data_IF_744225132133
#
_entry.id   IF_744225132133
#
_cell.length_a   1.000
_cell.length_b   1.000
_cell.length_c   1.000
_cell.angle_alpha   90.00
_cell.angle_beta   90.00
_cell.angle_gamma   90.00
#
_symmetry.space_group_name_H-M   'P 1'
#
loop_
_entity.id
_entity.type
_entity.pdbx_description
1 polymer ?
#
# COMPACT_ATOMS: atom_id res chain seq x y z
N UNK A 1 -16.14 29.57 -39.06
CA UNK A 1 -15.00 29.51 -38.13
C UNK A 1 -15.92 28.65 -36.95
N UNK A 2 -15.69 27.52 -37.02
CA UNK A 2 -16.32 26.64 -36.31
C UNK A 2 -15.56 26.22 -34.95
N UNK A 3 -15.38 26.94 -33.36
CA UNK A 3 -14.58 26.41 -32.50
C UNK A 3 -14.85 24.99 -32.11
N UNK A 4 -14.44 24.33 -31.98
CA UNK A 4 -14.30 23.48 -31.14
C UNK A 4 -14.04 23.59 -29.44
N UNK A 5 -14.74 23.17 -28.85
CA UNK A 5 -14.37 23.11 -27.22
C UNK A 5 -13.76 21.62 -27.05
N UNK A 6 -12.47 21.34 -27.08
CA UNK A 6 -12.52 19.91 -26.60
C UNK A 6 -12.36 20.17 -25.32
N UNK A 7 -13.46 19.53 -24.67
CA UNK A 7 -14.25 19.43 -23.07
C UNK A 7 -12.84 18.35 -22.68
N UNK A 8 -11.08 18.40 -22.15
CA UNK A 8 -10.07 17.72 -21.56
C UNK A 8 -11.48 17.03 -20.09
N UNK A 9 -11.96 15.89 -20.44
CA UNK A 9 -12.47 15.22 -19.18
C UNK A 9 -11.19 14.64 -18.29
N UNK A 10 -10.70 14.95 -17.34
CA UNK A 10 -9.79 14.75 -16.76
C UNK A 10 -10.81 13.72 -15.72
N UNK A 11 -10.27 12.25 -16.15
CA UNK A 11 -10.74 11.20 -15.97
C UNK A 11 -10.08 10.30 -14.88
N UNK A 12 -11.23 11.12 -13.08
CA UNK A 12 -10.25 11.06 -11.81
C UNK A 12 -10.48 9.45 -11.22
N UNK A 13 -11.05 8.39 -12.42
CA UNK A 13 -11.05 6.92 -12.35
C UNK A 13 -9.79 5.78 -12.56
N UNK A 14 -9.13 6.34 -13.78
CA UNK A 14 -7.60 5.76 -13.72
C UNK A 14 -6.84 5.38 -12.33
N UNK A 15 -6.40 4.27 -11.88
CA UNK A 15 -6.15 3.96 -10.79
C UNK A 15 -4.42 4.53 -11.13
N UNK A 16 -3.57 4.50 -9.83
CA UNK A 16 -2.76 5.93 -9.72
C UNK A 16 -1.13 4.96 -10.55
N UNK A 17 -1.17 3.24 -10.52
CA UNK A 17 -0.10 3.13 -11.41
C UNK A 17 -0.90 1.86 -12.52
N UNK A 18 -0.18 1.37 -13.28
CA UNK A 18 -0.25 0.00 -14.09
C UNK A 18 0.76 -0.46 -14.60
N UNK A 19 0.43 -1.92 -14.83
CA UNK A 19 1.67 -3.17 -15.28
C UNK A 19 1.30 -2.80 -16.92
N UNK A 20 2.42 -2.92 -17.28
CA UNK A 20 2.80 -2.63 -18.86
C UNK A 20 3.60 -4.04 -19.72
N UNK A 21 3.57 -4.45 -19.96
CA UNK A 21 4.08 -5.83 -21.13
C UNK A 21 5.64 -5.18 -21.29
N UNK A 22 6.72 -5.40 -20.81
CA UNK A 22 7.55 -4.94 -21.67
C UNK A 22 7.99 -5.57 -22.66
N UNK A 23 8.62 -3.99 -23.56
CA UNK A 23 8.95 -4.61 -25.28
C UNK A 23 10.05 -4.17 -25.24
N UNK A 24 11.13 -4.32 -24.77
CA UNK A 24 12.96 -4.64 -24.75
C UNK A 24 13.08 -2.89 -24.16
N UNK A 25 12.42 -2.12 -23.86
CA UNK A 25 12.94 -1.03 -23.05
C UNK A 25 12.43 -0.90 -21.59
N UNK A 26 12.80 -0.03 -19.90
CA UNK A 26 11.95 0.16 -19.14
C UNK A 26 11.66 1.81 -19.60
N UNK A 27 10.35 1.84 -19.30
CA UNK A 27 9.41 3.22 -19.45
C UNK A 27 9.98 3.91 -18.63
N UNK A 28 9.78 5.35 -19.36
CA UNK A 28 10.06 6.41 -18.36
C UNK A 28 9.74 6.58 -17.23
N UNK A 29 8.13 6.57 -17.07
CA UNK A 29 7.54 6.64 -15.73
C UNK A 29 7.76 5.26 -15.03
N UNK A 30 8.55 4.39 -15.45
CA UNK A 30 8.76 3.02 -14.34
C UNK A 30 9.13 3.50 -13.14
N UNK A 31 8.62 2.80 -12.37
CA UNK A 31 9.10 2.68 -10.79
C UNK A 31 10.74 2.09 -10.57
N UNK A 32 11.72 3.32 -10.16
CA UNK A 32 12.78 2.54 -10.23
C UNK A 32 13.56 2.89 -8.96
N UNK A 33 14.41 2.17 -8.99
CA UNK A 33 15.46 2.28 -8.12
C UNK A 33 17.30 1.87 -8.81
N UNK A 34 18.51 2.75 -8.05
CA UNK A 34 19.67 2.92 -8.46
C UNK A 34 20.32 1.79 -7.64
N UNK A 35 21.29 0.51 -8.04
CA UNK A 35 22.25 -0.05 -7.45
C UNK A 35 23.53 0.56 -7.04
N UNK A 36 24.02 0.35 -6.60
CA UNK A 36 25.36 1.02 -6.01
C UNK A 36 26.20 1.20 -6.81
N UNK A 37 26.12 0.89 -7.96
CA UNK A 37 26.72 1.79 -9.21
C UNK A 37 26.27 2.61 -10.06
N UNK A 38 25.09 2.94 -9.63
CA UNK A 38 23.86 3.70 -10.47
C UNK A 38 22.91 3.56 -11.14
N UNK A 39 23.05 2.13 -11.98
CA UNK A 39 22.29 1.77 -12.73
C UNK A 39 21.30 1.29 -12.39
N UNK A 40 20.26 1.69 -13.39
CA UNK A 40 18.64 1.65 -13.53
C UNK A 40 18.16 0.37 -13.03
N UNK A 41 17.59 0.07 -11.94
CA UNK A 41 16.21 -1.48 -11.91
C UNK A 41 14.92 -0.70 -11.64
N UNK A 42 14.51 -1.45 -12.75
CA UNK A 42 12.97 -1.44 -12.74
C UNK A 42 12.21 -2.64 -12.22
N UNK A 43 11.27 -1.92 -11.43
CA UNK A 43 10.20 -2.90 -10.85
C UNK A 43 9.71 -3.60 -11.79
N UNK A 44 9.46 -4.87 -11.83
CA UNK A 44 9.04 -6.14 -12.80
C UNK A 44 8.33 -6.82 -11.96
N UNK A 45 7.33 -7.65 -12.47
CA UNK A 45 6.23 -8.59 -12.46
C UNK A 45 6.46 -9.75 -12.99
N UNK A 46 6.89 -10.87 -12.82
CA UNK A 46 6.50 -12.55 -13.94
C UNK A 46 5.51 -13.46 -13.18
N UNK A 47 5.28 -13.96 -14.43
CA UNK A 47 4.39 -15.36 -13.67
C UNK A 47 5.63 -16.64 -14.04
N UNK A 48 5.34 -17.07 -12.62
CA UNK A 48 5.83 -18.78 -12.64
C UNK A 48 5.05 -20.02 -12.48
N UNK A 49 5.27 -21.08 -12.23
CA UNK A 49 4.35 -22.32 -12.11
C UNK A 49 3.45 -22.31 -11.11
N UNK A 50 3.89 -21.23 -10.01
CA UNK A 50 3.19 -21.03 -8.51
C UNK A 50 3.00 -19.96 -8.29
N UNK A 51 2.52 -19.01 -9.54
CA UNK A 51 2.15 -17.37 -9.36
C UNK A 51 2.67 -16.07 -9.82
N UNK A 52 2.54 -15.08 -9.56
CA UNK A 52 2.89 -14.30 -9.70
C UNK A 52 3.52 -12.96 -9.49
N UNK A 53 4.74 -13.29 -9.64
CA UNK A 53 6.39 -12.42 -8.63
C UNK A 53 6.15 -11.25 -8.99
N UNK A 54 6.47 -10.07 -7.78
CA UNK A 54 7.58 -9.21 -8.24
C UNK A 54 8.59 -9.09 -7.83
N UNK A 55 9.61 -8.23 -8.79
CA UNK A 55 10.82 -8.41 -8.76
C UNK A 55 11.53 -7.51 -9.38
N UNK A 56 12.64 -7.39 -9.76
CA UNK A 56 13.49 -6.41 -10.88
C UNK A 56 14.22 -6.63 -12.16
N UNK A 57 14.39 -5.96 -12.83
CA UNK A 57 14.61 -5.94 -14.28
C UNK A 57 15.96 -4.55 -14.05
N UNK A 58 17.44 -5.31 -14.72
CA UNK A 58 18.30 -4.40 -15.15
C UNK A 58 18.45 -3.94 -16.63
N UNK A 59 18.59 -2.73 -16.86
CA UNK A 59 19.03 -2.67 -18.25
C UNK A 59 19.39 -3.27 -19.18
N UNK A 60 20.71 -4.41 -18.43
CA UNK A 60 21.85 -4.81 -19.25
C UNK A 60 20.95 -6.10 -19.73
N UNK A 61 20.61 -7.00 -18.74
CA UNK A 61 19.76 -8.86 -18.95
C UNK A 61 18.59 -8.74 -19.01
N UNK A 62 17.77 -7.59 -19.13
CA UNK A 62 16.18 -7.65 -19.93
C UNK A 62 15.44 -8.54 -19.55
N UNK A 63 16.03 -9.27 -18.15
CA UNK A 63 15.15 -10.35 -17.52
C UNK A 63 14.94 -9.95 -15.95
N UNK A 64 13.52 -10.52 -16.09
CA UNK A 64 12.84 -9.75 -14.76
C UNK A 64 12.89 -11.18 -13.73
N UNK A 65 13.92 -10.52 -12.80
CA UNK A 65 14.36 -11.37 -11.47
C UNK A 65 13.49 -11.25 -10.72
N UNK A 66 12.48 -12.64 -10.49
CA UNK A 66 11.87 -12.84 -9.29
C UNK A 66 12.34 -14.19 -7.98
N UNK A 67 11.89 -13.27 -7.01
CA UNK A 67 12.47 -14.45 -5.91
C UNK A 67 10.49 -15.29 -5.56
N UNK A 68 10.69 -16.31 -6.24
CA UNK A 68 9.24 -17.54 -5.62
C UNK A 68 9.82 -18.21 -4.86
N UNK A 69 8.52 -19.14 -4.64
CA UNK A 69 8.42 -20.25 -3.67
C UNK A 69 9.94 -21.37 -3.93
N UNK A 70 10.46 -21.77 -2.98
CA UNK A 70 11.20 -23.07 -2.73
C UNK A 70 12.79 -22.27 -2.50
N UNK A 71 12.93 -20.95 -2.79
CA UNK A 71 14.54 -20.17 -2.25
C UNK A 71 15.14 -20.31 -3.42
N UNK A 72 14.02 -19.90 -5.15
CA UNK A 72 14.84 -19.66 -6.08
C UNK A 72 15.07 -18.42 -6.56
N UNK A 73 16.13 -18.26 -7.49
CA UNK A 73 15.71 -17.03 -8.25
C UNK A 73 15.27 -17.22 -9.75
N UNK A 74 14.19 -16.93 -10.33
CA UNK A 74 13.65 -16.95 -12.16
C UNK A 74 14.15 -15.78 -12.18
N UNK A 75 14.40 -16.19 -13.47
CA UNK A 75 14.83 -15.12 -14.93
C UNK A 75 13.93 -15.17 -15.80
N UNK A 76 13.15 -14.05 -16.15
CA UNK A 76 11.76 -13.80 -17.05
C UNK A 76 11.82 -13.34 -17.66
N UNK A 77 11.60 -13.50 -19.24
CA UNK A 77 11.53 -12.95 -20.42
C UNK A 77 10.43 -11.94 -20.89
N UNK A 78 9.48 -13.22 -20.39
CA UNK A 78 7.95 -12.13 -20.30
C UNK A 78 7.37 -11.65 -18.72
N UNK A 79 7.36 -10.35 -18.68
CA UNK A 79 7.38 -9.91 -17.52
C UNK A 79 6.73 -8.56 -18.39
N UNK A 80 5.88 -7.91 -17.28
CA UNK A 80 5.16 -6.35 -16.89
C UNK A 80 6.24 -5.31 -16.20
N UNK A 81 5.99 -4.31 -16.33
CA UNK A 81 6.78 -2.97 -15.12
C UNK A 81 5.74 -2.34 -14.97
N UNK A 82 5.95 -2.03 -13.75
CA UNK A 82 5.25 -0.96 -12.98
C UNK A 82 5.03 0.33 -13.30
N UNK A 83 4.33 1.08 -13.87
CA UNK A 83 4.61 2.84 -14.07
C UNK A 83 3.81 3.16 -13.32
N UNK A 84 3.61 4.32 -13.12
CA UNK A 84 3.00 5.15 -12.19
C UNK A 84 3.15 6.48 -12.81
N UNK A 85 2.60 7.55 -12.64
CA UNK A 85 2.48 8.94 -12.40
C UNK A 85 3.23 9.18 -11.31
N UNK A 86 4.21 10.34 -11.59
CA UNK A 86 4.78 10.71 -10.58
C UNK A 86 4.32 11.59 -8.92
N UNK A 87 4.75 11.29 -8.11
CA UNK A 87 4.03 11.18 -7.00
C UNK A 87 2.71 10.33 -6.58
N UNK A 88 2.48 9.75 -7.32
CA UNK A 88 1.02 8.77 -7.36
C UNK A 88 1.42 7.62 -6.26
N UNK A 89 2.65 7.50 -6.32
CA UNK A 89 3.12 6.19 -5.50
C UNK A 89 4.47 6.77 -4.57
N UNK A 90 4.03 6.19 -3.18
CA UNK A 90 5.47 6.37 -2.19
C UNK A 90 6.22 4.91 -1.15
N UNK A 91 7.13 5.33 -0.98
CA UNK A 91 7.84 4.29 0.11
C UNK A 91 7.92 4.68 1.37
N UNK A 92 7.31 3.31 2.19
CA UNK A 92 7.09 4.13 3.91
C UNK A 92 7.72 2.64 4.51
N UNK A 93 8.77 2.94 5.23
CA UNK A 93 9.32 2.03 6.19
C UNK A 93 8.34 0.90 7.11
N UNK A 94 8.46 -0.18 7.37
CA UNK A 94 7.49 -1.25 7.61
C UNK A 94 8.38 -2.24 8.22
N UNK A 95 7.81 -3.18 8.89
CA UNK A 95 8.61 -4.41 9.59
C UNK A 95 7.41 -6.01 8.87
N UNK A 96 7.99 -6.86 9.55
CA UNK A 96 7.25 -7.81 9.23
C UNK A 96 6.53 -8.91 10.71
N UNK A 97 6.49 -8.37 11.45
CA UNK A 97 5.99 -8.19 12.88
C UNK A 97 4.49 -7.15 13.01
N UNK A 98 4.44 -5.84 11.65
CA UNK A 98 3.23 -5.14 11.65
C UNK A 98 1.97 -5.09 10.92
N UNK A 99 1.24 -5.16 11.20
CA UNK A 99 0.10 -5.35 10.55
C UNK A 99 -0.14 -4.41 9.44
N UNK A 100 -0.92 -5.23 8.60
CA UNK A 100 -1.14 -4.83 7.41
C UNK A 100 -2.43 -3.19 6.99
N UNK A 101 -2.08 -2.58 7.77
CA UNK A 101 -3.09 -1.78 8.28
C UNK A 101 -2.89 -0.16 8.12
N UNK A 102 -3.79 0.70 7.64
CA UNK A 102 -3.71 2.18 7.69
C UNK A 102 -2.99 2.58 6.35
N UNK A 103 -3.18 1.81 5.02
CA UNK A 103 -2.24 2.36 3.72
C UNK A 103 -3.05 1.22 2.81
N UNK A 104 -2.78 1.92 1.57
CA UNK A 104 -3.68 1.56 0.46
C UNK A 104 -1.89 0.60 -0.28
N UNK A 105 -1.73 -0.35 0.21
CA UNK A 105 -0.71 -1.34 -0.24
C UNK A 105 -0.77 -1.91 -1.79
N UNK A 106 0.19 -1.31 -2.78
CA UNK A 106 0.14 -1.94 -4.10
C UNK A 106 0.35 -2.99 -4.27
N UNK A 107 -0.33 -3.97 -4.85
CA UNK A 107 -0.39 -5.16 -5.57
C UNK A 107 0.91 -5.44 -6.02
N UNK A 108 1.74 -6.48 -5.76
CA UNK A 108 2.67 -6.86 -6.87
C UNK A 108 2.18 -8.07 -7.80
N UNK A 109 1.77 -9.42 -6.72
CA UNK A 109 1.02 -10.70 -7.24
C UNK A 109 0.33 -11.28 -6.46
N UNK A 110 0.74 -12.64 -6.58
CA UNK A 110 0.49 -13.75 -5.71
C UNK A 110 1.21 -15.07 -5.34
N UNK A 111 1.35 -15.54 -4.69
CA UNK A 111 1.98 -16.63 -4.90
C UNK A 111 0.97 -18.35 -3.85
N UNK A 112 0.59 -18.70 -4.77
CA UNK A 112 -1.08 -19.70 -4.68
C UNK A 112 -1.90 -18.82 -4.72
N UNK A 113 -2.65 -18.60 -3.69
CA UNK A 113 -3.69 -18.17 -3.39
C UNK A 113 -3.01 -16.48 -2.53
N UNK A 114 -2.32 -16.66 -1.68
CA UNK A 114 -1.63 -15.34 -0.94
C UNK A 114 -1.52 -13.54 -1.74
N UNK A 115 -2.05 -13.25 -1.39
CA UNK A 115 -1.83 -11.63 -2.29
C UNK A 115 -0.03 -11.42 -1.87
N UNK A 116 0.63 -10.77 -2.82
CA UNK A 116 1.94 -10.65 -2.28
C UNK A 116 2.20 -9.05 -3.07
N UNK A 117 2.58 -8.38 -1.67
CA UNK A 117 2.50 -6.79 -2.05
C UNK A 117 4.56 -6.74 -2.41
N UNK A 118 4.69 -4.79 -2.84
CA UNK A 118 6.23 -5.31 -2.97
C UNK A 118 6.87 -4.27 -2.00
N UNK A 119 7.99 -4.63 -1.85
CA UNK A 119 9.14 -4.59 -1.10
C UNK A 119 10.33 -3.66 -2.11
N UNK A 120 11.07 -3.09 -1.21
CA UNK A 120 12.45 -2.09 -1.77
C UNK A 120 13.25 -2.75 -0.11
N UNK A 121 14.43 -2.87 -0.71
CA UNK A 121 15.10 -3.19 0.52
C UNK A 121 17.10 -2.81 0.37
N UNK A 122 17.56 -2.66 0.99
CA UNK A 122 19.13 -1.87 0.59
C UNK A 122 20.11 -2.65 1.61
N UNK A 123 21.03 -2.98 1.41
CA UNK A 123 22.19 -3.91 1.97
C UNK A 123 22.99 -3.52 2.63
N UNK A 124 23.36 -3.72 3.75
CA UNK A 124 24.67 -2.86 4.09
C UNK A 124 25.85 -2.40 3.14
N UNK A 125 25.88 -3.00 1.39
CA UNK A 125 26.79 -2.16 0.84
C UNK A 125 26.41 -1.38 -0.05
N UNK A 126 24.75 -0.60 0.22
CA UNK A 126 23.90 -0.34 -0.46
C UNK A 126 23.18 -0.43 -1.94
N UNK A 127 23.33 -2.14 -1.79
CA UNK A 127 22.74 -2.58 -3.17
C UNK A 127 21.44 -2.24 -2.95
N UNK A 128 20.43 -2.41 -3.91
CA UNK A 128 19.02 -2.14 -3.70
C UNK A 128 18.46 -3.04 -4.40
N UNK A 129 17.26 -3.72 -3.67
CA UNK A 129 16.21 -4.65 -4.60
C UNK A 129 15.02 -4.45 -4.59
N UNK A 130 14.50 -4.72 -5.66
CA UNK A 130 13.03 -4.98 -5.14
C UNK A 130 12.43 -6.61 -4.63
N UNK A 131 11.59 -6.99 -4.71
CA UNK A 131 10.90 -8.41 -3.66
C UNK A 131 9.25 -8.48 -3.14
N UNK A 132 9.05 -9.67 -3.06
CA UNK A 132 7.32 -9.80 -2.56
C UNK A 132 7.61 -9.68 -1.09
N UNK A 133 6.39 -9.18 -0.97
CA UNK A 133 5.90 -9.21 0.65
C UNK A 133 4.81 -10.07 0.97
N UNK A 134 4.70 -11.25 1.64
CA UNK A 134 3.16 -12.54 1.75
C UNK A 134 2.70 -10.98 3.05
N UNK A 135 1.33 -11.35 3.42
CA UNK A 135 0.43 -10.49 4.30
C UNK A 135 1.37 -10.73 5.23
N UNK A 136 1.53 -9.78 6.33
CA UNK A 136 2.01 -9.95 7.78
C UNK A 136 3.65 -10.55 7.86
N UNK A 137 4.61 -10.50 6.78
CA UNK A 137 5.65 -11.28 6.82
C UNK A 137 6.79 -10.23 6.30
N UNK A 138 8.33 -11.04 6.13
CA UNK A 138 9.21 -10.94 5.71
C UNK A 138 9.14 -10.10 4.62
N UNK A 139 10.25 -9.05 3.64
CA UNK A 139 10.66 -9.00 2.47
C UNK A 139 11.14 -10.35 1.92
N UNK A 140 10.84 -10.24 0.80
CA UNK A 140 11.94 -11.96 0.09
C UNK A 140 12.52 -11.04 -1.25
N UNK A 141 13.74 -11.26 -1.82
CA UNK A 141 13.87 -10.79 -2.74
C UNK A 141 14.88 -11.48 -3.17
N UNK A 142 15.53 -11.65 -4.67
CA UNK A 142 16.19 -12.54 -5.32
C UNK A 142 17.93 -12.04 -5.95
N UNK A 143 18.83 -13.04 -5.65
CA UNK A 143 20.30 -11.93 -6.20
C UNK A 143 20.74 -13.62 -6.59
N UNK A 144 21.72 -14.54 -5.92
CA UNK A 144 21.95 -15.60 -6.67
C UNK A 144 20.68 -16.62 -6.11
N UNK A 145 20.17 -16.69 -4.64
CA UNK A 145 18.88 -17.28 -4.42
C UNK A 145 17.96 -16.39 -3.60
N UNK A 146 17.14 -16.44 -2.52
CA UNK A 146 16.21 -15.87 -1.74
C UNK A 146 16.57 -15.21 -0.76
N UNK A 147 16.67 -14.48 -0.69
CA UNK A 147 17.26 -13.92 1.06
C UNK A 147 15.56 -12.97 1.73
N UNK A 148 15.46 -12.91 3.06
CA UNK A 148 14.67 -12.36 3.24
C UNK A 148 15.35 -11.18 4.23
N UNK A 149 14.57 -10.18 4.78
CA UNK A 149 14.70 -8.66 5.24
C UNK A 149 13.24 -8.70 6.18
N UNK A 150 13.48 -8.73 7.51
CA UNK A 150 12.39 -8.61 8.57
C UNK A 150 11.89 -6.48 8.65
N UNK A 151 12.58 -5.94 8.28
CA UNK A 151 12.69 -4.95 7.95
C UNK A 151 12.91 -4.27 6.62
N UNK A 152 11.73 -3.47 5.84
CA UNK A 152 12.25 -2.81 4.43
C UNK A 152 11.41 -1.60 4.23
N UNK A 153 11.09 -1.31 3.27
CA UNK A 153 10.29 -0.13 2.40
C UNK A 153 9.33 -1.13 2.04
N UNK A 154 8.15 -0.87 1.80
CA UNK A 154 6.65 -1.21 1.08
C UNK A 154 6.14 -0.16 -0.03
N UNK A 155 5.93 -0.46 -0.85
CA UNK A 155 5.29 0.63 -1.93
C UNK A 155 3.79 0.84 -1.78
N UNK A 156 3.12 2.20 -0.83
CA UNK A 156 1.62 2.17 -1.20
C UNK A 156 1.25 3.57 -2.15
N UNK A 157 0.15 3.97 -2.05
CA UNK A 157 -0.29 4.95 -2.76
C UNK A 157 0.19 6.41 -1.56
N UNK A 158 0.44 7.24 -2.72
CA UNK A 158 0.88 9.00 -2.16
C UNK A 158 -0.30 9.24 -1.40
N UNK A 159 -1.74 9.43 -1.64
CA UNK A 159 -2.49 10.19 -1.50
C UNK A 159 -3.13 9.78 0.15
N UNK A 160 -2.01 8.56 0.39
CA UNK A 160 -2.34 8.32 1.95
C UNK A 160 -1.42 9.37 3.10
N UNK A 161 -2.28 10.87 3.26
CA UNK A 161 -1.84 11.13 4.91
C UNK A 161 -2.32 9.65 5.68
N UNK A 162 -1.27 9.83 6.69
CA UNK A 162 -1.56 8.85 7.58
C UNK A 162 -2.57 9.04 8.32
N UNK A 163 -3.96 9.25 7.73
CA UNK A 163 -5.30 8.69 7.75
C UNK A 163 -4.72 7.64 8.02
N UNK A 164 -5.44 7.61 9.40
CA UNK A 164 -5.86 6.02 10.22
C UNK A 164 -7.52 5.26 9.06
N UNK A 165 -6.50 5.15 7.93
CA UNK A 165 -7.54 3.86 7.12
C UNK A 165 -7.15 2.83 8.67
N UNK A 166 -8.12 3.50 9.52
CA UNK A 166 -9.01 2.14 10.52
C UNK A 166 -8.99 1.20 9.50
N UNK A 167 -8.49 -0.53 9.59
CA UNK A 167 -8.76 -1.49 9.08
C UNK A 167 -10.34 -1.36 9.37
N UNK A 168 -11.15 -1.50 7.93
CA UNK A 168 -12.25 -0.69 7.92
C UNK A 168 -12.95 -1.39 9.64
N UNK A 169 -13.17 -0.43 10.50
CA UNK A 169 -13.70 -0.83 11.73
C UNK A 169 -14.60 -2.37 12.07
N UNK A 170 -15.30 -1.72 10.60
CA UNK A 170 -16.51 -2.38 10.31
C UNK A 170 -16.38 -3.56 9.96
N UNK A 171 -15.43 -3.98 9.11
CA UNK A 171 -15.43 -5.09 8.36
C UNK A 171 -14.05 -5.89 7.81
N UNK A 172 -13.88 -7.02 7.84
CA UNK A 172 -12.16 -7.89 7.11
C UNK A 172 -13.05 -9.43 6.42
N UNK A 173 -11.77 -9.43 5.26
CA UNK A 173 -12.31 -11.07 4.86
C UNK A 173 -10.85 -11.68 5.46
N UNK A 174 -11.16 -13.08 5.79
CA UNK A 174 -10.94 -13.76 6.80
C UNK A 174 -10.94 -14.89 6.14
N UNK A 175 -10.10 -15.78 6.18
CA UNK A 175 -9.44 -17.07 5.50
C UNK A 175 -10.22 -18.36 6.03
N UNK A 176 -10.99 -18.97 5.02
CA UNK A 176 -11.42 -20.22 5.77
C UNK A 176 -10.80 -21.09 6.57
N UNK A 177 -10.87 -21.62 7.40
CA UNK A 177 -10.42 -22.31 8.48
C UNK A 177 -11.29 -23.59 8.53
N UNK A 178 -12.21 -23.81 7.73
CA UNK A 178 -13.33 -25.07 8.74
C UNK A 178 -14.35 -24.84 8.93
N UNK A 179 -14.17 -23.18 9.67
CA UNK A 179 -15.39 -22.94 10.54
C UNK A 179 -16.00 -21.49 10.38
N UNK A 180 -17.05 -21.39 10.30
CA UNK A 180 -17.69 -19.91 9.39
C UNK A 180 -16.98 -18.84 11.23
N UNK A 181 -17.03 -17.96 10.77
CA UNK A 181 -16.86 -16.97 11.71
C UNK A 181 -18.15 -16.48 12.71
N UNK A 182 -18.51 -15.93 13.62
CA UNK A 182 -19.28 -15.38 14.45
C UNK A 182 -19.75 -14.16 14.02
N UNK A 183 -18.88 -13.44 13.34
CA UNK A 183 -19.82 -12.06 13.21
C UNK A 183 -19.48 -12.05 11.36
N UNK A 184 -19.58 -13.34 10.87
CA UNK A 184 -19.38 -13.49 9.23
C UNK A 184 -21.05 -12.68 8.84
N UNK A 185 -20.81 -12.14 8.04
CA UNK A 185 -22.37 -11.55 6.77
C UNK A 185 -22.65 -12.21 6.21
N UNK A 186 -23.61 -12.61 6.47
CA UNK A 186 -24.61 -13.87 6.47
C UNK A 186 -26.04 -13.53 5.75
N UNK A 187 -26.84 -14.19 5.13
CA UNK A 187 -28.13 -14.12 5.22
C UNK A 187 -29.23 -15.47 5.58
N UNK A 188 -30.18 -15.52 5.64
CA UNK A 188 -31.04 -17.19 6.05
C UNK A 188 -31.60 -16.99 4.68
N UNK A 189 -32.18 -17.97 3.89
CA UNK A 189 -32.99 -18.15 3.11
C UNK A 189 -34.58 -18.64 3.45
N UNK A 190 -35.65 -18.23 2.91
CA UNK A 190 -36.82 -19.40 3.60
C UNK A 190 -36.82 -20.80 3.54
N UNK A 191 -35.62 -21.10 3.18
CA UNK A 191 -35.57 -22.88 3.41
C UNK A 191 -34.45 -23.24 4.46
N UNK A 192 -34.33 -21.79 5.80
CA UNK A 192 -33.52 -22.51 6.78
C UNK A 192 -31.51 -22.42 6.07
N UNK A 193 -31.55 -22.16 4.83
CA UNK A 193 -30.34 -21.99 4.46
C UNK A 193 -29.44 -20.44 4.60
N UNK A 194 -28.50 -21.14 5.56
CA UNK A 194 -27.84 -19.85 5.47
C UNK A 194 -26.46 -19.66 4.94
N UNK A 195 -26.71 -18.36 3.95
CA UNK A 195 -25.64 -18.39 2.91
C UNK A 195 -24.43 -17.26 3.71
N UNK A 196 -23.35 -17.28 2.98
CA UNK A 196 -22.01 -16.84 3.42
C UNK A 196 -21.52 -15.94 2.63
N UNK A 197 -21.29 -14.63 2.29
CA UNK A 197 -20.53 -13.77 1.93
C UNK A 197 -19.06 -14.32 1.53
N UNK A 198 -18.24 -14.67 0.50
CA UNK A 198 -17.25 -15.59 0.28
C UNK A 198 -16.37 -14.98 -0.78
N UNK A 199 -14.98 -15.15 -0.84
CA UNK A 199 -14.34 -14.29 -2.13
C UNK A 199 -13.13 -15.48 -2.29
N UNK A 200 -12.81 -15.42 -3.80
CA UNK A 200 -12.21 -16.69 -3.91
C UNK A 200 -10.68 -16.02 -4.60
N UNK A 201 -9.74 -16.50 -4.68
CA UNK A 201 -8.18 -15.97 -5.55
C UNK A 201 -7.85 -16.95 -7.01
N UNK A 202 -8.02 -16.54 -8.06
CA UNK A 202 -8.20 -17.78 -9.13
C UNK A 202 -7.00 -16.95 -10.38
N UNK A 203 -6.49 -17.58 -10.61
CA UNK A 203 -5.36 -16.95 -11.66
C UNK A 203 -5.42 -16.83 -13.01
N UNK A 204 -7.03 -17.49 -13.55
CA UNK A 204 -7.32 -17.03 -14.70
C UNK A 204 -9.05 -15.64 -14.36
N UNK A 205 -9.06 -15.42 -13.47
CA UNK A 205 -10.18 -14.44 -13.46
C UNK A 205 -10.07 -13.99 -12.50
N UNK A 206 -8.83 -13.46 -11.29
CA UNK A 206 -8.52 -12.26 -10.33
C UNK A 206 -9.11 -12.83 -8.98
N UNK A 207 -9.67 -11.88 -7.91
CA UNK A 207 -10.12 -12.17 -7.16
C UNK A 207 -11.61 -11.89 -6.87
N UNK A 208 -12.60 -12.49 -6.89
CA UNK A 208 -14.24 -13.05 -7.48
C UNK A 208 -14.92 -13.17 -6.28
N UNK A 209 -16.28 -12.80 -6.10
CA UNK A 209 -17.04 -12.93 -4.82
C UNK A 209 -17.81 -13.93 -5.37
N UNK A 210 -18.95 -14.35 -4.12
CA UNK A 210 -20.21 -14.99 -4.34
C UNK A 210 -20.72 -15.74 -3.06
N UNK A 211 -20.86 -16.83 -3.06
CA UNK A 211 -21.81 -16.83 -1.79
C UNK A 211 -20.78 -18.56 -1.26
N UNK A 212 -20.75 -18.84 0.13
CA UNK A 212 -20.89 -20.35 0.60
C UNK A 212 -22.50 -20.37 0.99
N UNK A 213 -22.52 -21.72 0.52
CA UNK A 213 -23.75 -22.88 0.94
C UNK A 213 -23.25 -23.10 2.50
N UNK A 214 -23.91 -23.37 3.62
CA UNK A 214 -23.74 -23.64 4.81
C UNK A 214 -23.47 -25.21 4.73
N UNK A 215 -24.71 -26.10 3.86
CA UNK A 215 -24.07 -27.06 3.45
C UNK A 215 -23.19 -27.69 2.62
N UNK A 216 -22.11 -26.85 1.98
CA UNK A 216 -21.73 -27.64 1.12
C UNK A 216 -19.56 -27.14 1.07
N UNK A 217 -20.04 -26.20 1.84
CA UNK A 217 -18.71 -25.83 2.62
C UNK A 217 -17.35 -24.87 1.27
N UNK A 218 -18.16 -24.64 0.13
CA UNK A 218 -17.46 -24.19 -1.02
C UNK A 218 -17.85 -23.16 -1.38
N UNK A 219 -17.30 -22.08 -1.76
CA UNK A 219 -17.64 -20.81 -2.43
C UNK A 219 -17.94 -21.07 -3.51
N UNK A 220 -18.88 -20.19 -4.05
CA UNK A 220 -19.52 -20.11 -5.08
C UNK A 220 -19.40 -19.54 -6.13
N UNK A 221 -18.96 -19.25 -7.05
CA UNK A 221 -18.63 -17.66 -7.92
C UNK A 221 -19.19 -17.95 -9.08
N UNK A 222 -19.36 -17.07 -9.50
CA UNK A 222 -19.93 -16.39 -10.89
C UNK A 222 -18.46 -16.03 -11.74
N UNK A 223 -18.62 -16.78 -12.99
CA UNK A 223 -17.37 -15.50 -14.02
C UNK A 223 -17.65 -16.17 -15.42
N UNK A 224 -17.45 -15.53 -16.24
CA UNK A 224 -17.78 -15.74 -17.42
C UNK A 224 -19.34 -16.90 -18.02
N UNK A 225 -20.47 -16.36 -17.37
CA UNK A 225 -21.63 -16.83 -17.40
C UNK A 225 -21.72 -18.78 -16.56
N UNK A 226 -20.48 -19.47 -16.39
CA UNK A 226 -20.66 -20.08 -15.09
C UNK A 226 -20.06 -19.76 -14.09
N UNK A 227 -20.64 -21.10 -13.04
CA UNK A 227 -20.23 -21.47 -11.86
C UNK A 227 -19.23 -22.15 -11.39
N UNK A 228 -18.34 -21.81 -10.57
CA UNK A 228 -17.34 -21.89 -10.28
C UNK A 228 -17.16 -22.45 -8.93
N UNK A 229 -17.09 -23.51 -7.91
CA UNK A 229 -16.96 -23.80 -6.68
C UNK A 229 -15.45 -24.21 -6.32
N UNK A 230 -15.42 -23.41 -5.34
CA UNK A 230 -13.99 -23.61 -4.60
C UNK A 230 -13.67 -23.84 -3.23
N UNK A 231 -13.09 -24.55 -2.66
CA UNK A 231 -12.63 -24.85 -1.25
C UNK A 231 -11.41 -23.60 -0.83
N UNK A 232 -11.12 -23.27 -1.36
CA UNK A 232 -10.12 -22.15 -0.93
C UNK A 232 -10.52 -20.49 -1.03
N UNK A 233 -10.87 -19.80 0.06
CA UNK A 233 -11.76 -19.03 0.00
C UNK A 233 -11.51 -18.41 1.18
N UNK A 234 -11.68 -16.99 1.03
CA UNK A 234 -12.00 -15.91 2.17
C UNK A 234 -13.70 -15.07 2.55
N UNK A 235 -14.08 -15.66 3.99
CA UNK A 235 -15.07 -15.06 4.30
C UNK A 235 -15.39 -13.45 4.89
N UNK A 236 -16.37 -12.86 4.09
CA UNK A 236 -16.69 -11.47 4.84
C UNK A 236 -17.20 -11.41 6.30
N UNK A 237 -16.25 -10.55 7.54
CA UNK A 237 -16.97 -10.57 8.31
C UNK A 237 -17.12 -8.82 8.77
N UNK A 238 -17.89 -8.55 9.86
CA UNK A 238 -17.66 -7.17 10.07
C UNK A 238 -19.19 -7.10 11.06
N UNK A 239 -19.03 -5.93 11.35
CA UNK A 239 -19.88 -5.50 12.43
C UNK A 239 -21.19 -4.99 11.77
N UNK A 240 -22.50 -5.65 12.18
CA UNK A 240 -23.74 -5.86 11.13
C UNK A 240 -24.37 -4.66 11.86
N UNK A 241 -23.67 -3.62 12.79
CA UNK A 241 -24.63 -2.21 13.04
C UNK A 241 -24.07 -1.01 12.12
N UNK A 242 -22.93 -1.47 11.18
CA UNK A 242 -22.25 -0.32 11.05
C UNK A 242 -22.01 -1.03 9.34
N UNK A 243 -22.41 -2.12 9.02
CA UNK A 243 -22.20 -2.03 7.54
C UNK A 243 -24.13 -2.42 6.88
N UNK A 244 -24.54 -1.54 5.83
CA UNK A 244 -25.84 -1.25 5.44
C UNK A 244 -26.62 -1.82 4.78
N UNK A 245 -27.35 -2.50 3.87
CA UNK A 245 -27.69 -2.95 2.17
C UNK A 245 -28.22 -1.94 2.02
N UNK A 246 -28.24 -1.12 0.82
CA UNK A 246 -29.15 -0.11 0.66
C UNK A 246 -29.65 -0.44 -1.07
N UNK A 247 -31.21 -0.59 -1.23
CA UNK A 247 -31.18 -1.00 -2.74
C UNK A 247 -31.18 0.36 -4.27
N UNK A 248 -30.43 -0.40 -4.87
CA UNK A 248 -29.71 -0.44 -6.08
C UNK A 248 -30.18 -0.49 -7.17
N UNK A 249 -29.87 -0.15 -8.50
CA UNK A 249 -30.18 -0.96 -9.81
C UNK A 249 -29.22 -0.32 -10.81
N UNK A 250 -29.74 -0.76 -12.10
CA UNK A 250 -28.25 -0.51 -13.11
C UNK A 250 -28.28 0.95 -13.77
N UNK A 251 -29.60 1.71 -13.35
CA UNK A 251 -29.24 3.20 -13.53
C UNK A 251 -28.21 4.33 -13.14
N UNK A 252 -28.51 3.54 -11.93
CA UNK A 252 -27.61 4.37 -10.84
C UNK A 252 -25.86 4.35 -11.39
N UNK A 253 -25.35 5.40 -11.31
CA UNK A 253 -23.98 5.05 -11.19
C UNK A 253 -23.24 4.93 -9.57
N UNK A 254 -22.03 4.16 -9.60
CA UNK A 254 -21.24 3.84 -8.60
C UNK A 254 -20.65 4.57 -7.84
N UNK A 255 -21.27 5.71 -7.30
CA UNK A 255 -21.08 6.80 -6.87
C UNK A 255 -21.50 7.79 -5.37
N UNK A 256 -21.05 8.05 -4.08
CA UNK A 256 -22.18 8.90 -3.84
C UNK A 256 -21.83 8.10 -2.36
N UNK A 257 -21.57 6.92 -2.15
CA UNK A 257 -21.51 6.12 -1.24
C UNK A 257 -20.22 5.12 -0.73
N UNK A 258 -19.75 5.02 0.03
CA UNK A 258 -18.82 3.70 0.66
C UNK A 258 -19.28 2.17 0.15
N UNK A 259 -19.05 2.05 -1.19
CA UNK A 259 -19.53 0.57 -1.38
C UNK A 259 -18.31 -0.70 -0.59
N UNK A 260 -18.62 -1.88 -0.30
CA UNK A 260 -18.07 -3.08 0.33
C UNK A 260 -17.15 -3.43 -0.80
N UNK A 261 -16.10 -3.39 -1.42
CA UNK A 261 -15.19 -3.81 -2.14
C UNK A 261 -14.92 -5.79 -1.98
N UNK A 262 -15.40 -6.24 -2.55
CA UNK A 262 -15.27 -7.75 -2.56
C UNK A 262 -14.15 -8.76 -3.36
N UNK A 263 -13.46 -7.57 -4.21
CA UNK A 263 -12.69 -8.18 -5.32
C UNK A 263 -12.38 -7.46 -6.58
N UNK A 264 -11.55 -7.90 -7.33
CA UNK A 264 -10.54 -7.48 -8.29
C UNK A 264 -11.01 -8.33 -9.78
N UNK A 265 -11.45 -7.95 -10.73
CA UNK A 265 -11.75 -9.03 -11.51
C UNK A 265 -10.08 -9.08 -12.82
N UNK A 266 -10.49 -9.76 -13.47
CA UNK A 266 -9.16 -10.37 -14.70
C UNK A 266 -8.70 -8.93 -14.88
N UNK A 267 -9.32 -7.98 -15.47
CA UNK A 267 -9.46 -6.75 -15.66
C UNK A 267 -8.56 -5.93 -15.43
N UNK A 268 -8.66 -6.01 -13.67
CA UNK A 268 -8.07 -4.94 -12.81
C UNK A 268 -9.39 -4.19 -12.38
N UNK A 269 -10.40 -4.19 -12.73
CA UNK A 269 -11.67 -3.38 -12.46
C UNK A 269 -12.35 -4.24 -10.83
N UNK A 270 -12.83 -2.81 -9.88
CA UNK A 270 -12.69 -3.24 -8.48
C UNK A 270 -14.18 -3.99 -8.65
N UNK A 271 -14.73 -4.89 -7.84
CA UNK A 271 -16.09 -5.89 -7.82
C UNK A 271 -16.71 -5.12 -6.19
N UNK A 272 -18.01 -5.29 -6.02
CA UNK A 272 -18.43 -4.71 -5.16
C UNK A 272 -19.25 -5.24 -4.52
N UNK A 273 -19.48 -6.23 -3.12
CA UNK A 273 -20.29 -6.85 -2.51
C UNK A 273 -21.53 -6.50 -3.00
N UNK A 274 -22.82 -7.52 -3.51
CA UNK A 274 -24.09 -7.18 -3.52
C UNK A 274 -24.92 -8.73 -3.14
N UNK A 275 -26.66 -8.60 -3.04
CA UNK A 275 -27.49 -9.29 -2.51
C UNK A 275 -28.40 -9.20 -3.14
N UNK A 276 -29.25 -10.21 -3.79
CA UNK A 276 -29.71 -10.13 -5.35
C UNK A 276 -30.58 -11.03 -4.60
N UNK A 277 -32.37 -10.58 -5.40
CA UNK A 277 -33.32 -11.33 -4.84
C UNK A 277 -33.26 -12.04 -6.33
N UNK A 278 -33.66 -13.37 -6.52
CA UNK A 278 -34.02 -14.26 -7.38
C UNK A 278 -35.49 -14.15 -7.44
N UNK A 279 -36.09 -15.34 -7.04
CA UNK A 279 -37.57 -15.54 -6.57
C UNK A 279 -37.77 -16.49 -6.04
N UNK A 280 -39.07 -16.49 -4.86
CA UNK A 280 -39.78 -17.06 -4.08
C UNK A 280 -38.82 -16.98 -2.45
N UNK A 281 -38.48 -15.62 -2.54
CA UNK A 281 -38.03 -15.09 -0.89
C UNK A 281 -36.07 -15.52 -1.09
N UNK A 282 -35.67 -16.41 -2.00
CA UNK A 282 -34.15 -16.80 -2.22
C UNK A 282 -33.66 -15.93 -2.36
N UNK A 283 -32.76 -15.38 -1.75
CA UNK A 283 -31.34 -14.40 -1.92
C UNK A 283 -30.32 -14.93 -2.45
N UNK A 284 -29.14 -14.79 -3.37
CA UNK A 284 -27.59 -14.84 -3.36
C UNK A 284 -26.92 -13.60 -3.37
N UNK A 285 -25.53 -13.68 -2.73
CA UNK A 285 -24.73 -13.01 -2.71
C UNK A 285 -23.89 -12.77 -4.07
N UNK A 286 -22.90 -12.02 -4.36
CA UNK A 286 -22.63 -11.79 -5.80
C UNK A 286 -22.05 -10.69 -5.96
N UNK A 287 -21.65 -10.29 -7.52
CA UNK A 287 -20.90 -9.06 -7.56
C UNK A 287 -21.59 -8.10 -8.27
N UNK A 288 -21.01 -6.98 -8.25
CA UNK A 288 -21.30 -6.03 -9.29
C UNK A 288 -20.07 -4.82 -9.49
N UNK A 289 -19.77 -4.17 -10.58
CA UNK A 289 -18.79 -3.30 -10.86
C UNK A 289 -19.54 -1.97 -11.78
N UNK A 290 -18.27 -1.16 -12.27
CA UNK A 290 -19.14 -0.13 -13.12
C UNK A 290 -19.44 -0.13 -14.25
N UNK A 291 -18.42 -1.33 -15.48
CA UNK A 291 -18.53 -2.23 -15.99
C UNK A 291 -19.59 -3.16 -16.02
N UNK A 292 -20.23 -3.75 -15.17
CA UNK A 292 -20.99 -4.79 -14.88
C UNK A 292 -22.31 -3.98 -15.13
N UNK A 293 -22.58 -2.62 -14.62
CA UNK A 293 -23.59 -2.13 -14.44
C UNK A 293 -24.53 -3.03 -13.61
N UNK A 294 -24.50 -4.11 -13.58
CA UNK A 294 -25.98 -5.21 -13.40
C UNK A 294 -25.54 -5.70 -12.07
N UNK A 295 -25.60 -6.75 -11.29
CA UNK A 295 -25.77 -7.43 -10.21
C UNK A 295 -25.41 -8.96 -10.96
N UNK A 296 -24.64 -9.76 -10.61
CA UNK A 296 -23.96 -10.81 -11.27
C UNK A 296 -23.70 -12.09 -9.74
N UNK A 297 -24.63 -13.34 -10.24
CA UNK A 297 -24.42 -13.94 -9.15
C UNK A 297 -24.22 -15.52 -9.60
N UNK A 298 -23.73 -16.82 -9.15
CA UNK A 298 -24.20 -17.80 -9.62
C UNK A 298 -24.82 -18.73 -8.73
N UNK A 299 -25.54 -19.72 -9.63
CA UNK A 299 -26.25 -20.73 -9.14
C UNK A 299 -26.27 -21.69 -10.04
N UNK A 300 -26.59 -22.89 -9.72
CA UNK A 300 -26.77 -24.36 -10.36
C UNK A 300 -25.99 -24.13 -11.55
N UNK A 301 -24.89 -24.32 -11.74
CA UNK A 301 -24.02 -24.05 -12.46
C UNK A 301 -24.00 -23.18 -13.68
N UNK A 302 -24.26 -22.00 -13.46
CA UNK A 302 -24.70 -20.64 -14.20
C UNK A 302 -24.49 -19.20 -13.59
N UNK A 303 -24.11 -18.11 -14.21
CA UNK A 303 -24.15 -17.00 -13.80
C UNK A 303 -25.42 -16.42 -14.13
N UNK A 304 -25.98 -15.46 -13.32
CA UNK A 304 -27.30 -14.74 -13.94
C UNK A 304 -26.93 -13.86 -13.60
N UNK A 305 -28.08 -12.81 -13.90
CA UNK A 305 -27.86 -11.29 -13.64
C UNK A 305 -29.27 -10.49 -13.11
N UNK A 306 -28.97 -9.57 -12.56
CA UNK A 306 -30.58 -8.81 -11.95
C UNK A 306 -30.17 -7.09 -12.20
N UNK A 307 -31.16 -6.41 -12.67
CA UNK A 307 -30.99 -4.65 -13.16
C UNK A 307 -31.28 -4.31 -11.64
N UNK A 308 -31.96 -5.24 -10.32
CA UNK A 308 -31.92 -4.17 -9.06
C UNK A 308 -31.84 -5.40 -8.02
N UNK A 309 -31.31 -4.68 -7.16
CA UNK A 309 -30.08 -6.00 -6.19
C UNK A 309 -30.16 -4.89 -5.22
N UNK A 310 -29.32 -5.57 -4.38
CA UNK A 310 -29.25 -4.38 -3.03
C UNK A 310 -27.80 -4.47 -2.84
N UNK A 311 -26.80 -3.28 -2.59
CA UNK A 311 -25.47 -3.45 -2.65
C UNK A 311 -25.03 -3.46 -1.17
N UNK A 312 -24.04 -3.48 -0.86
CA UNK A 312 -23.20 -3.19 0.98
C UNK A 312 -22.40 -2.16 0.75
N UNK A 313 -23.01 -0.91 2.00
CA UNK A 313 -22.19 -0.34 1.95
C UNK A 313 -22.06 -0.16 3.41
N UNK A 314 -21.03 1.00 4.04
CA UNK A 314 -20.99 1.75 5.17
C UNK A 314 -22.17 2.65 5.91
N UNK A 315 -22.78 2.27 6.83
CA UNK A 315 -24.02 3.11 7.07
C UNK A 315 -23.50 4.56 7.32
N UNK A 316 -22.44 4.86 7.82
CA UNK A 316 -22.02 6.28 7.87
C UNK A 316 -22.34 7.10 6.98
N UNK A 317 -22.56 6.35 5.91
CA UNK A 317 -22.62 6.48 4.45
C UNK A 317 -24.15 7.59 4.25
N UNK A 318 -24.63 7.08 5.02
CA UNK A 318 -26.68 7.33 4.20
C UNK A 318 -26.58 8.71 5.02
N UNK A 319 -25.74 8.78 6.28
CA UNK A 319 -26.26 10.31 6.77
C UNK A 319 -25.79 11.86 6.19
N UNK A 320 -24.71 11.52 4.85
CA UNK A 320 -24.31 12.46 3.92
C UNK A 320 -24.98 12.53 2.63
N UNK A 321 -26.54 12.06 2.63
CA UNK A 321 -27.09 11.61 1.19
C UNK A 321 -28.45 12.45 1.78
N UNK A 322 -28.37 13.22 2.99
CA UNK A 322 -30.60 13.25 3.32
C UNK A 322 -29.99 14.61 3.08
N UNK A 323 -29.65 15.78 2.54
CA UNK A 323 -29.29 16.95 2.66
C UNK A 323 -28.88 17.84 1.31
N UNK A 324 -29.78 17.11 0.20
CA UNK A 324 -29.28 18.67 -1.02
C UNK A 324 -29.95 19.50 -0.71
N UNK A 325 -28.89 20.64 0.02
CA UNK A 325 -29.06 22.10 -0.10
C UNK A 325 -27.99 22.43 -0.77
N UNK A 326 -28.30 22.78 -2.09
CA UNK A 326 -27.07 23.49 -2.89
C UNK A 326 -26.38 24.71 -1.79
N UNK A 327 -24.92 24.48 -1.44
CA UNK A 327 -23.82 24.69 -0.61
C UNK A 327 -22.63 24.27 -1.32
N UNK A 328 -21.83 25.58 -2.04
CA UNK A 328 -20.93 25.30 -2.46
C UNK A 328 -19.86 24.73 -2.22
N UNK A 329 -19.86 23.18 -1.83
CA UNK A 329 -18.99 22.65 -1.14
C UNK A 329 -17.42 23.45 -1.62
N UNK A 330 -16.71 24.36 -0.81
CA UNK A 330 -15.50 24.33 -1.19
C UNK A 330 -14.86 23.39 -1.99
N UNK A 331 -14.32 23.22 -2.72
CA UNK A 331 -13.26 22.23 -3.86
C UNK A 331 -12.36 21.83 -2.63
N UNK A 332 -12.64 20.38 -2.66
CA UNK A 332 -11.73 19.55 -1.75
C UNK A 332 -10.30 19.85 -1.96
N UNK A 333 -9.50 20.34 -1.02
CA UNK A 333 -8.02 20.69 -1.47
C UNK A 333 -7.52 19.42 -1.64
N UNK A 334 -6.84 18.58 -2.37
CA UNK A 334 -6.12 17.85 -2.67
C UNK A 334 -4.92 18.38 -1.85
N UNK A 335 -4.74 17.56 -0.16
CA UNK A 335 -4.04 17.76 0.50
C UNK A 335 -2.81 17.16 -0.02
N UNK A 336 -2.05 17.89 -0.78
CA UNK A 336 -0.79 17.11 -1.11
C UNK A 336 -0.16 16.96 0.20
N UNK A 337 0.32 16.31 0.60
CA UNK A 337 1.23 15.62 1.74
C UNK A 337 2.23 17.10 2.06
N UNK A 338 2.39 17.77 2.78
CA UNK A 338 3.35 18.64 3.04
C UNK A 338 4.76 18.16 2.78
N UNK A 339 4.89 16.69 2.96
CA UNK A 339 6.66 16.11 3.02
C UNK A 339 6.50 14.99 1.91
N UNK A 340 7.69 15.26 1.32
CA UNK A 340 8.09 13.55 0.95
C UNK A 340 9.33 12.64 0.94
N UNK A 341 9.88 11.73 0.94
CA UNK A 341 11.26 11.40 1.23
C UNK A 341 11.38 11.03 -0.48
N UNK A 342 12.63 12.15 -0.89
CA UNK A 342 13.49 11.42 -2.34
C UNK A 342 14.51 10.51 -2.10
N UNK A 343 15.03 9.48 -3.56
CA UNK A 343 16.36 9.29 -3.15
C UNK A 343 17.20 10.23 -3.53
N UNK A 344 18.51 9.94 -3.10
CA UNK A 344 18.76 11.05 -3.04
C UNK A 344 19.66 10.53 -4.54
N UNK A 345 19.78 11.47 -5.61
CA UNK A 345 20.18 11.35 -6.61
C UNK A 345 22.01 12.39 -6.68
N UNK A 346 22.83 12.62 -5.58
CA UNK A 346 24.23 13.38 -5.62
C UNK A 346 23.87 14.72 -5.84
N UNK A 347 22.93 15.04 -5.64
CA UNK A 347 22.46 17.02 -5.41
C UNK A 347 21.61 16.98 -4.19
N UNK A 348 21.69 18.00 -3.48
CA UNK A 348 20.31 18.13 -2.20
C UNK A 348 19.43 19.07 -3.25
N UNK A 349 17.99 18.41 -2.97
CA UNK A 349 17.20 19.29 -3.53
C UNK A 349 16.42 20.17 -2.80
N UNK A 350 16.15 21.78 -4.33
CA UNK A 350 16.04 22.88 -3.09
C UNK A 350 14.86 22.78 -2.37
N UNK A 351 13.90 22.03 -2.13
CA UNK A 351 12.92 22.39 -1.28
C UNK A 351 13.57 20.94 0.00
N UNK A 352 14.54 20.58 0.08
CA UNK A 352 15.16 20.11 0.85
C UNK A 352 14.51 20.43 2.51
N UNK A 353 14.51 20.00 3.48
CA UNK A 353 14.49 20.27 5.04
C UNK A 353 15.70 20.32 5.13
N UNK A 354 16.16 21.97 5.49
CA UNK A 354 17.55 22.05 5.97
C UNK A 354 17.56 22.95 7.37
N UNK A 355 19.10 23.00 7.70
CA UNK A 355 19.62 23.71 8.59
C UNK A 355 20.88 24.33 8.34
N UNK A 356 20.83 25.47 8.45
CA UNK A 356 22.50 26.22 9.05
C UNK A 356 23.12 25.43 9.74
N UNK A 357 24.23 24.77 9.59
CA UNK A 357 25.27 24.19 10.34
C UNK A 357 26.49 25.22 10.15
N UNK A 358 26.59 26.31 10.26
CA UNK A 358 27.55 27.28 9.91
C UNK A 358 28.63 26.80 9.13
N UNK A 359 29.57 28.11 8.67
CA UNK A 359 30.69 28.09 8.24
C UNK A 359 30.22 26.90 6.71
N UNK A 360 29.14 28.18 6.08
CA UNK A 360 28.34 27.46 4.70
C UNK A 360 28.05 25.84 4.51
N UNK A 361 27.85 25.18 5.72
CA UNK A 361 27.54 23.54 5.77
C UNK A 361 25.95 23.85 6.01
N UNK A 362 25.12 23.41 4.73
CA UNK A 362 24.07 23.44 5.46
C UNK A 362 23.83 21.91 5.50
N UNK A 363 22.97 21.08 6.65
CA UNK A 363 22.77 19.99 6.53
C UNK A 363 21.05 19.72 6.43
N UNK A 364 20.62 18.80 5.63
CA UNK A 364 19.44 18.63 4.91
C UNK A 364 18.83 16.85 5.89
N UNK A 365 17.49 16.99 6.28
CA UNK A 365 16.98 15.40 6.59
C UNK A 365 17.55 14.58 5.48
N UNK A 366 18.15 13.24 6.13
CA UNK A 366 18.13 11.77 5.59
C UNK A 366 17.59 10.66 6.16
N UNK A 367 17.08 9.69 5.49
CA UNK A 367 16.90 8.19 5.96
C UNK A 367 17.64 6.87 5.27
N UNK A 368 17.93 6.29 5.72
CA UNK A 368 18.62 4.99 5.06
C UNK A 368 18.27 3.73 5.91
N UNK A 369 18.25 2.65 4.74
CA UNK A 369 18.48 1.26 6.03
C UNK A 369 19.42 0.72 5.93
N UNK A 370 20.74 0.54 7.21
CA UNK A 370 21.34 -0.40 6.83
C UNK A 370 21.31 -1.74 7.78
N UNK A 371 21.56 -2.46 7.06
CA UNK A 371 21.83 -3.84 7.37
C UNK A 371 20.60 -4.11 8.07
N UNK A 372 20.65 -4.89 9.37
CA UNK A 372 19.44 -5.38 9.87
C UNK A 372 19.22 -4.31 11.23
N UNK A 373 19.55 -3.09 11.27
CA UNK A 373 19.84 -1.96 12.60
C UNK A 373 18.04 -1.14 11.89
N UNK A 374 17.16 -1.24 10.75
CA UNK A 374 16.39 -0.90 10.62
C UNK A 374 16.36 0.21 9.64
N UNK A 375 15.57 1.54 9.48
CA UNK A 375 15.47 2.50 8.90
C UNK A 375 15.79 3.56 10.09
N UNK A 376 16.62 4.37 9.65
CA UNK A 376 17.38 5.26 10.54
C UNK A 376 17.40 6.99 9.91
N UNK A 377 17.14 7.45 10.47
CA UNK A 377 17.37 9.30 10.43
C UNK A 377 18.35 9.53 11.01
N UNK A 378 19.08 10.72 9.79
CA UNK A 378 20.23 11.51 10.38
C UNK A 378 20.15 12.63 9.46
N UNK A 379 21.70 13.46 9.39
CA UNK A 379 22.04 14.53 7.86
C UNK A 379 22.57 13.61 7.01
N UNK A 380 22.84 14.54 6.02
CA UNK A 380 23.74 14.83 4.81
C UNK A 380 23.91 16.25 4.81
N UNK A 381 25.39 16.61 4.17
CA UNK A 381 25.83 17.87 3.36
C UNK A 381 26.00 17.66 2.38
N UNK A 382 26.86 18.92 1.48
CA UNK A 382 26.65 18.67 -0.10
C UNK A 382 28.51 18.44 -0.04
N UNK A 383 29.12 18.30 1.04
CA UNK A 383 30.37 18.05 0.86
C UNK A 383 30.75 16.43 1.26
N UNK A 384 30.04 15.97 2.31
CA UNK A 384 30.12 14.36 2.02
C UNK A 384 29.17 13.07 1.35
N UNK A 385 28.29 13.88 0.95
CA UNK A 385 27.26 13.36 0.31
C UNK A 385 26.65 12.09 0.24
N UNK A 386 26.94 11.57 1.72
CA UNK A 386 26.89 10.65 2.68
C UNK A 386 25.60 11.07 3.73
N UNK A 387 24.41 10.09 3.64
CA UNK A 387 24.20 10.40 5.06
C UNK A 387 24.49 9.74 6.61
N UNK A 388 24.70 10.38 7.12
CA UNK A 388 25.05 9.80 8.86
C UNK A 388 24.08 9.92 9.56
N UNK A 389 24.04 8.48 9.95
CA UNK A 389 22.90 7.71 10.80
C UNK A 389 24.17 7.68 11.87
N UNK A 390 23.17 7.74 13.41
CA UNK A 390 23.81 7.25 14.50
C UNK A 390 22.72 5.37 14.97
N UNK A 391 23.42 4.86 15.21
CA UNK A 391 22.81 3.85 15.80
C UNK A 391 24.51 2.84 17.04
N UNK A 392 23.63 2.32 17.99
CA UNK A 392 24.22 1.75 18.98
C UNK A 392 25.46 2.19 19.37
N UNK A 393 25.63 3.53 19.59
CA UNK A 393 26.68 4.54 19.96
C UNK A 393 27.73 4.68 18.69
N UNK A 394 27.98 4.61 17.79
CA UNK A 394 28.73 4.83 16.65
C UNK A 394 27.87 5.60 15.63
N UNK A 395 28.38 6.39 14.62
CA UNK A 395 28.08 6.81 13.36
C UNK A 395 27.96 5.72 12.08
N UNK A 396 27.26 5.66 11.15
CA UNK A 396 27.25 5.10 9.73
C UNK A 396 26.79 6.38 8.85
N UNK A 397 28.10 5.93 8.04
CA UNK A 397 27.53 6.72 6.89
C UNK A 397 27.04 6.33 5.56
N UNK A 398 25.87 6.14 5.03
CA UNK A 398 25.12 5.72 4.22
C UNK A 398 25.50 6.19 2.47
N UNK A 399 25.35 5.43 1.53
CA UNK A 399 25.67 6.12 0.38
C UNK A 399 24.56 6.33 -0.77
N UNK A 400 23.29 5.62 -0.10
CA UNK A 400 22.39 5.06 -0.96
C UNK A 400 21.24 5.69 -0.03
N UNK A 401 20.46 6.83 0.24
CA UNK A 401 19.40 7.16 1.07
C UNK A 401 18.10 7.99 0.48
N UNK A 402 17.93 8.20 1.30
CA UNK A 402 16.23 9.34 0.92
C UNK A 402 16.89 10.78 1.75
N UNK A 403 15.89 11.22 0.53
CA UNK A 403 16.20 13.43 1.44
C UNK A 403 14.66 13.43 1.83
N UNK A 404 14.63 14.34 3.17
CA UNK A 404 12.81 14.71 3.30
C UNK A 404 13.07 16.31 2.64
N UNK A 405 11.58 15.95 1.66
CA UNK A 405 11.17 17.56 1.04
C UNK A 405 10.11 17.88 1.83
N UNK A 406 9.69 18.97 1.33
CA UNK A 406 8.38 19.61 1.80
C UNK A 406 8.29 21.00 1.64
N UNK A 407 6.91 21.42 2.05
CA UNK A 407 6.66 22.81 1.92
C UNK A 407 6.88 23.12 3.24
N UNK A 408 8.14 24.12 3.70
CA UNK A 408 8.75 24.54 4.78
C UNK A 408 7.54 25.32 5.75
N UNK A 409 6.37 25.62 5.26
CA UNK A 409 5.22 26.45 5.48
C UNK A 409 4.56 26.20 5.94
N UNK A 410 3.89 24.31 5.71
CA UNK A 410 3.58 23.56 6.27
C UNK A 410 3.82 22.55 7.52
N UNK A 411 5.45 23.06 7.83
CA UNK A 411 5.73 22.11 8.26
C UNK A 411 6.27 22.95 9.82
N UNK A 412 7.00 22.72 11.10
CA UNK A 412 7.45 23.27 11.97
C UNK A 412 7.72 22.65 12.68
N UNK A 413 9.33 22.79 13.53
CA UNK A 413 9.98 22.18 14.84
C UNK A 413 9.14 22.12 16.13
N UNK A 414 9.04 21.76 16.89
CA UNK A 414 8.25 21.75 17.86
C UNK A 414 9.28 21.27 19.14
N UNK A 415 9.49 22.15 20.08
CA UNK A 415 10.12 21.65 21.47
C UNK A 415 9.25 20.61 22.00
N UNK A 416 10.12 19.21 22.10
CA UNK A 416 9.55 18.29 22.38
C UNK A 416 10.29 17.83 24.14
N UNK A 417 9.09 17.45 24.59
CA UNK A 417 10.00 16.56 26.18
C UNK A 417 9.17 15.38 26.33
N UNK A 418 9.33 14.30 27.27
CA UNK A 418 9.00 13.31 26.96
C UNK A 418 7.54 12.97 28.21
N UNK A 419 7.05 14.36 28.80
CA UNK A 419 6.15 14.58 29.35
C UNK A 419 4.77 15.33 28.62
N UNK A 420 4.68 15.83 27.47
CA UNK A 420 4.06 16.28 26.48
C UNK A 420 2.81 15.19 26.13
N UNK A 421 2.28 15.67 26.37
CA UNK A 421 0.96 14.49 25.72
C UNK A 421 0.96 14.78 24.21
N UNK A 422 0.82 13.67 23.34
CA UNK A 422 1.16 13.46 22.27
C UNK A 422 -0.13 13.97 21.44
N UNK A 423 -1.21 14.58 21.91
CA UNK A 423 -2.55 14.43 21.17
C UNK A 423 -2.16 16.21 20.50
N UNK A 424 -3.27 15.90 19.15
CA UNK A 424 -3.08 17.16 18.35
C UNK A 424 -1.70 17.65 17.74
N UNK A 425 -0.50 16.31 17.57
CA UNK A 425 0.43 16.76 16.44
C UNK A 425 0.43 15.93 15.80
N UNK A 426 0.94 15.51 14.11
CA UNK A 426 1.53 14.78 13.45
C UNK A 426 2.96 14.87 13.47
N UNK A 427 3.71 13.81 13.69
CA UNK A 427 4.66 13.85 13.71
C UNK A 427 5.39 12.99 12.32
N UNK A 428 6.43 14.06 11.71
CA UNK A 428 7.34 12.99 10.63
C UNK A 428 8.09 11.71 10.97
N UNK A 429 7.25 10.70 10.45
CA UNK A 429 8.09 9.75 10.56
C UNK A 429 9.13 9.38 9.49
N UNK A 430 10.31 8.86 10.55
CA UNK A 430 11.45 9.68 9.75
C UNK A 430 12.37 7.26 9.79
N UNK A 431 11.44 6.52 10.12
CA UNK A 431 12.45 5.40 10.05
C UNK A 431 11.70 4.38 11.17
N UNK A 432 12.17 3.18 10.97
CA UNK A 432 11.89 2.32 11.79
C UNK A 432 13.22 1.05 12.71
N UNK A 433 13.32 1.35 13.96
CA UNK A 433 14.42 0.80 14.94
C UNK A 433 14.68 -0.59 14.37
N UNK A 434 15.41 -1.20 15.47
CA UNK A 434 15.76 -2.95 14.95
C UNK A 434 14.64 -3.98 15.79
N UNK A 435 14.23 -2.82 17.09
CA UNK A 435 13.09 -3.18 17.79
C UNK A 435 11.91 -3.12 17.00
N UNK A 436 11.68 -2.75 15.77
CA UNK A 436 10.29 -2.42 15.04
C UNK A 436 9.44 -1.08 15.69
N UNK A 437 10.45 -0.28 16.64
CA UNK A 437 9.49 1.06 16.80
C UNK A 437 9.93 2.28 15.89
N UNK A 438 8.60 2.90 15.64
CA UNK A 438 8.54 4.03 14.72
C UNK A 438 9.55 5.15 15.73
N UNK A 439 10.49 5.83 14.33
CA UNK A 439 11.17 6.75 14.49
C UNK A 439 10.78 8.22 13.67
N UNK A 440 10.97 9.02 14.84
CA UNK A 440 10.84 10.43 14.05
C UNK A 440 11.57 11.44 14.07
N UNK A 441 11.38 12.41 13.21
CA UNK A 441 12.90 13.07 12.94
C UNK A 441 12.55 14.43 13.86
N UNK A 442 14.30 14.33 15.00
CA UNK A 442 14.39 15.87 15.57
C UNK A 442 15.48 16.35 15.43
N UNK A 443 15.90 17.44 16.27
CA UNK A 443 16.76 18.06 15.54
C UNK A 443 17.18 18.78 17.34
N UNK A 444 19.17 18.86 17.10
CA UNK A 444 19.32 18.80 18.59
C UNK A 444 20.44 19.51 18.57
N UNK A 445 20.77 20.93 19.77
CA UNK A 445 21.57 21.54 19.28
C UNK A 445 23.04 20.83 19.99
N UNK A 446 24.06 20.62 19.75
CA UNK A 446 24.99 20.03 20.09
C UNK A 446 26.22 20.93 20.60
N UNK A 447 26.91 20.43 21.89
CA UNK A 447 28.00 21.02 22.47
C UNK A 447 29.10 22.50 21.71
N UNK A 448 28.81 21.90 20.62
CA UNK A 448 29.62 22.58 19.58
C UNK A 448 29.26 23.70 19.19
N UNK A 449 28.44 24.10 19.60
CA UNK A 449 27.37 25.11 19.43
C UNK A 449 26.36 24.80 17.56
N UNK A 450 26.48 24.04 17.29
CA UNK A 450 25.64 23.63 16.40
C UNK A 450 24.76 22.70 16.37
N UNK A 451 23.66 23.03 15.75
CA UNK A 451 22.15 21.73 15.26
C UNK A 451 22.71 20.69 14.39
N UNK A 452 22.04 19.56 14.95
CA UNK A 452 21.87 18.39 13.81
C UNK A 452 21.04 17.89 13.75
N UNK A 453 20.25 16.76 12.80
CA UNK A 453 19.38 15.96 13.11
C UNK A 453 19.56 14.66 13.70
N UNK A 454 18.74 14.02 13.90
CA UNK A 454 18.39 12.81 14.53
C UNK A 454 17.32 12.05 14.23
N UNK A 455 17.01 11.50 15.64
CA UNK A 455 16.09 10.39 15.31
C UNK A 455 14.96 10.45 17.03
N UNK A 456 13.90 10.13 16.89
CA UNK A 456 13.73 9.85 18.43
C UNK A 456 12.25 8.48 18.48
N UNK A 457 11.97 8.46 19.65
CA UNK A 457 10.60 7.27 19.26
C UNK A 457 9.79 7.69 20.79
N UNK A 458 8.40 6.95 21.04
CA UNK A 458 7.66 6.87 22.05
C UNK A 458 8.71 6.15 22.91
N UNK A 459 9.82 5.64 23.03
CA UNK A 459 10.02 4.74 23.92
C UNK A 459 11.64 5.39 23.88
N UNK A 460 12.32 5.81 23.39
CA UNK A 460 13.28 6.76 23.74
C UNK A 460 13.38 7.68 24.50
N UNK A 461 12.57 8.68 24.32
CA UNK A 461 12.19 9.40 25.29
C UNK A 461 12.92 10.61 25.07
N UNK A 462 13.93 10.55 24.79
CA UNK A 462 15.05 11.35 24.57
C UNK A 462 15.95 11.37 23.19
N UNK A 463 16.46 12.29 22.07
CA UNK A 463 16.93 12.28 20.84
C UNK A 463 18.31 11.77 20.85
N UNK A 464 18.64 11.04 19.78
CA UNK A 464 19.87 10.28 19.54
C UNK A 464 20.34 10.93 18.36
N UNK A 465 21.52 11.21 17.90
CA UNK A 465 21.89 12.03 16.45
C UNK A 465 23.51 11.47 16.57
N UNK A 466 23.55 11.58 15.44
CA UNK A 466 25.52 11.05 15.33
C UNK A 466 26.04 12.71 14.82
N UNK A 467 27.42 12.73 14.99
CA UNK A 467 28.28 13.63 15.19
C UNK A 467 29.86 13.27 15.16
N UNK A 468 30.76 13.36 14.28
CA UNK A 468 32.21 12.95 14.32
C UNK A 468 32.56 11.77 14.65
N UNK A 469 31.63 10.62 14.29
CA UNK A 469 32.22 9.17 14.41
C UNK A 469 31.29 8.38 15.13
N UNK A 470 30.12 9.28 16.21
CA UNK A 470 29.71 8.68 17.45
C UNK A 470 28.03 8.91 17.41
N UNK A 471 27.39 7.62 17.93
CA UNK A 471 26.28 8.56 18.66
C UNK A 471 25.83 9.17 19.52
N UNK A 472 25.40 10.16 19.74
CA UNK A 472 25.59 10.91 21.50
C UNK A 472 23.65 10.74 21.32
N UNK A 473 23.41 10.92 22.63
CA UNK A 473 22.07 10.78 23.02
C UNK A 473 21.93 11.87 23.75
N UNK A 474 20.67 12.83 24.09
CA UNK A 474 20.34 14.12 25.11
C UNK A 474 19.84 13.67 26.17
N UNK A 475 20.76 14.53 27.44
CA UNK A 475 20.01 14.27 28.65
C UNK A 475 18.39 14.76 28.43
N UNK A 476 17.63 14.48 29.43
CA UNK A 476 16.72 13.90 29.59
C UNK A 476 15.83 15.67 29.49
#
# INVERSE_FOLDING_TARGET
MTCSFDVEVDSEDEPPYRWVKFDGNIPSNAITLNDRLGNTLALCRGETDNGLYPGYVDETNKECNVAAAQGKVHHLSDFTILTSDSNKLKWIPWKSSSVFSGYKFIEGGYESNNLLYIAKVTLGNGEQYFGKVPLNGNAYYGEDKEYSFSQYFILVENDNEKTERVLNPYYSWVKYDGSIPSNAITMTNDDDNTLVVCRVHDKIFGINLGYVDGHNNRCSVGYNYEEYQLEDYEILTGDKNKLKWIDWDSSKELSGYKFIEGGIDSNGEALYVCKIYRTYGRYYFGKTSASLKQATFSYNGREYSKSSYKILIEEDSVNDVSTTTTTSIPTAISTTLSYTWVEFNGSIPTNAITLDNGNYNTLAVCRGQYKTFGIHTGYVNETTKKCSIGYGGEEYQLEVFEILTGDKNKLRWIEWNSLKILGGYKFIESGIDSNGETLYVCMVSHSNGYDYFGKTSTSLKKANYAVSGKEYITNK
#
